data_IF_547773789038
#
_entry.id   IF_547773789038
#
_cell.length_a   1.000
_cell.length_b   1.000
_cell.length_c   1.000
_cell.angle_alpha   90.00
_cell.angle_beta   90.00
_cell.angle_gamma   90.00
#
_symmetry.space_group_name_H-M   'P 1'
#
loop_
_entity.id
_entity.type
_entity.pdbx_description
1 polymer ?
#
# COMPACT_ATOMS: atom_id res chain seq x y z
N UNK A 1 -28.12 -12.86 17.25
CA UNK A 1 -29.21 -12.41 16.29
C UNK A 1 -28.15 -10.98 16.22
N UNK A 2 -27.93 -10.18 17.21
CA UNK A 2 -27.67 -8.68 16.82
C UNK A 2 -26.38 -8.30 15.84
N UNK A 3 -25.21 -9.08 15.82
CA UNK A 3 -24.03 -8.98 15.16
C UNK A 3 -24.82 -8.82 13.39
N UNK A 4 -25.75 -9.58 13.07
CA UNK A 4 -25.41 -9.43 11.63
C UNK A 4 -26.62 -8.06 11.21
N UNK A 5 -27.37 -7.68 11.68
CA UNK A 5 -27.74 -6.47 11.15
C UNK A 5 -26.96 -5.59 11.10
N UNK A 6 -25.49 -5.36 11.95
CA UNK A 6 -24.45 -4.48 12.58
C UNK A 6 -23.38 -5.07 11.07
N UNK A 7 -23.63 -6.30 10.56
CA UNK A 7 -22.66 -6.47 9.79
C UNK A 7 -23.31 -5.47 8.21
N UNK A 8 -24.72 -5.92 8.60
CA UNK A 8 -25.37 -5.47 7.08
C UNK A 8 -25.55 -4.20 7.03
N UNK A 9 -25.06 -3.37 7.93
CA UNK A 9 -25.45 -1.62 8.04
C UNK A 9 -23.39 -1.52 7.99
N UNK A 10 -23.04 -2.29 8.14
CA UNK A 10 -21.28 -1.89 7.65
C UNK A 10 -21.30 -2.01 6.23
N UNK A 11 -21.58 -3.51 5.50
CA UNK A 11 -21.62 -3.54 4.38
C UNK A 11 -22.45 -2.32 3.17
N UNK A 12 -23.69 -1.86 4.10
CA UNK A 12 -24.57 -0.55 3.40
C UNK A 12 -23.55 0.62 3.54
N UNK A 13 -22.84 0.63 4.54
CA UNK A 13 -22.01 2.24 4.69
C UNK A 13 -20.64 2.30 3.85
N UNK A 14 -20.09 0.52 3.45
CA UNK A 14 -18.88 0.29 2.36
C UNK A 14 -19.63 1.09 1.14
N UNK A 15 -18.37 2.24 1.23
CA UNK A 15 -18.90 3.05 -0.50
C UNK A 15 -18.37 1.90 -1.49
N UNK A 16 -19.65 2.01 -2.80
CA UNK A 16 -19.80 1.55 -3.56
C UNK A 16 -19.09 0.87 -4.19
N UNK A 17 -18.06 0.45 -5.03
CA UNK A 17 -17.07 -0.58 -4.98
C UNK A 17 -16.23 1.05 -5.60
N UNK A 18 -16.94 1.26 -6.82
CA UNK A 18 -16.38 2.37 -7.79
C UNK A 18 -15.39 3.38 -7.11
N UNK A 19 -16.60 4.40 -5.89
CA UNK A 19 -16.10 5.41 -5.03
C UNK A 19 -14.60 4.84 -4.39
N UNK A 20 -14.26 3.51 -3.94
CA UNK A 20 -13.32 3.21 -3.72
C UNK A 20 -12.06 3.19 -4.23
N UNK A 21 -12.21 2.79 -5.80
CA UNK A 21 -11.62 2.64 -6.82
C UNK A 21 -11.36 4.01 -7.46
N UNK A 22 -12.58 4.99 -7.05
CA UNK A 22 -11.82 6.56 -7.33
C UNK A 22 -10.76 6.99 -6.53
N UNK A 23 -10.85 6.85 -4.77
CA UNK A 23 -10.30 7.28 -3.87
C UNK A 23 -8.61 6.63 -4.14
N UNK A 24 -8.52 5.77 -4.73
CA UNK A 24 -7.27 4.49 -4.88
C UNK A 24 -7.16 5.39 -5.79
N UNK A 25 -7.25 6.01 -7.20
CA UNK A 25 -6.90 6.63 -8.30
C UNK A 25 -6.35 7.77 -7.97
N UNK A 26 -7.18 8.69 -7.11
CA UNK A 26 -6.84 10.18 -6.79
C UNK A 26 -5.41 9.61 -5.66
N UNK A 27 -5.45 8.83 -4.92
CA UNK A 27 -4.52 9.02 -3.98
C UNK A 27 -2.62 8.68 -4.63
N UNK A 28 -3.43 7.52 -6.20
CA UNK A 28 -1.92 7.09 -6.48
C UNK A 28 -1.18 8.34 -7.38
N UNK A 29 -2.08 9.16 -8.19
CA UNK A 29 -2.44 10.07 -8.84
C UNK A 29 -1.41 11.53 -7.74
N UNK A 30 -1.60 11.59 -6.60
CA UNK A 30 -1.03 12.20 -5.24
C UNK A 30 0.16 12.09 -5.12
N UNK A 31 0.91 10.69 -4.84
CA UNK A 31 1.67 9.94 -4.74
C UNK A 31 2.67 9.96 -6.32
N UNK A 32 2.32 9.65 -7.35
CA UNK A 32 3.20 10.11 -8.15
C UNK A 32 3.92 11.64 -8.75
N UNK A 33 2.29 12.60 -8.24
CA UNK A 33 2.97 14.43 -8.23
C UNK A 33 3.74 14.49 -6.92
N UNK A 34 3.78 13.54 -6.01
CA UNK A 34 4.86 13.80 -5.53
C UNK A 34 6.30 13.39 -5.03
N UNK A 35 6.31 11.75 -5.96
CA UNK A 35 7.90 11.41 -5.71
C UNK A 35 8.05 12.48 -7.19
N UNK A 36 7.58 13.33 -8.46
CA UNK A 36 7.90 13.66 -9.11
C UNK A 36 8.70 15.36 -8.62
N UNK A 37 8.24 16.06 -7.28
CA UNK A 37 8.31 17.08 -7.07
C UNK A 37 9.43 16.65 -5.66
N UNK A 38 8.92 15.94 -5.06
CA UNK A 38 10.00 15.94 -3.89
C UNK A 38 11.03 14.56 -4.27
N UNK A 39 11.61 14.34 -5.39
CA UNK A 39 12.97 12.91 -5.25
C UNK A 39 13.99 13.16 -4.44
N UNK A 40 14.31 14.30 -3.84
CA UNK A 40 15.52 14.65 -3.56
C UNK A 40 15.05 14.31 -2.00
N UNK A 41 14.04 14.44 -1.12
CA UNK A 41 13.69 14.35 -0.30
C UNK A 41 13.10 12.44 0.19
N UNK A 42 13.22 11.32 -0.75
CA UNK A 42 13.10 10.21 -0.93
C UNK A 42 13.83 9.53 -0.75
N UNK A 43 13.55 8.71 0.79
CA UNK A 43 14.83 7.62 1.22
C UNK A 43 14.32 6.37 0.23
N UNK A 44 15.27 5.78 -0.07
CA UNK A 44 14.54 4.22 -0.58
C UNK A 44 14.63 3.26 0.34
N UNK A 45 13.27 2.58 0.59
CA UNK A 45 13.11 1.70 1.55
C UNK A 45 13.31 0.11 1.09
N UNK A 46 12.39 -0.30 0.17
CA UNK A 46 11.86 -1.26 -0.57
C UNK A 46 12.28 -1.41 -1.83
N UNK A 47 12.93 -2.12 -2.82
CA UNK A 47 12.34 -2.84 -3.92
C UNK A 47 11.59 -3.82 -3.83
N UNK A 48 10.56 -3.86 -4.80
CA UNK A 48 9.48 -5.60 -4.39
C UNK A 48 9.66 -5.93 -6.18
N UNK A 49 9.30 -7.27 -6.11
CA UNK A 49 9.16 -7.30 -7.21
C UNK A 49 8.34 -8.88 -6.71
N UNK A 50 7.28 -9.33 -7.65
CA UNK A 50 6.82 -10.48 -7.85
C UNK A 50 5.34 -10.89 -8.59
N UNK A 51 4.63 -11.72 -8.08
CA UNK A 51 3.26 -12.41 -8.87
C UNK A 51 2.04 -12.22 -8.09
N UNK A 52 1.55 -11.33 -8.37
CA UNK A 52 -0.11 -11.11 -7.27
C UNK A 52 -1.07 -12.23 -8.42
N UNK A 53 -1.94 -13.00 -7.19
CA UNK A 53 -3.26 -13.50 -7.86
C UNK A 53 -3.93 -13.16 -6.66
N UNK A 54 -5.21 -12.23 -6.74
CA UNK A 54 -6.22 -12.11 -6.11
C UNK A 54 -5.51 -11.11 -4.65
N UNK A 55 -5.52 -11.07 -3.57
CA UNK A 55 -5.32 -9.75 -2.03
C UNK A 55 -4.24 -10.04 -1.90
N UNK A 56 -3.76 -8.94 -1.35
CA UNK A 56 -2.21 -9.10 -0.16
C UNK A 56 -2.20 -8.15 0.19
N UNK A 57 -1.77 -7.85 1.99
CA UNK A 57 -1.03 -7.06 2.13
C UNK A 57 0.62 -6.99 2.40
N UNK A 58 1.47 -6.64 1.70
CA UNK A 58 2.53 -6.11 2.33
C UNK A 58 2.93 -5.49 3.65
N UNK A 59 3.60 -5.84 4.13
CA UNK A 59 3.39 -5.44 5.50
C UNK A 59 5.54 -4.52 5.29
N UNK A 60 6.03 -3.73 5.83
CA UNK A 60 7.16 -3.17 6.14
C UNK A 60 6.95 -2.69 7.26
N UNK A 61 8.70 -3.50 8.06
CA UNK A 61 8.66 -3.07 9.95
C UNK A 61 9.90 -3.16 9.85
N UNK A 62 10.86 -1.72 9.92
CA UNK A 62 12.14 -2.15 10.58
C UNK A 62 12.93 -2.45 9.40
N UNK A 63 13.44 -3.74 9.42
CA UNK A 63 14.46 -4.58 8.81
C UNK A 63 13.57 -5.76 8.32
N UNK A 64 12.30 -5.85 8.52
CA UNK A 64 11.22 -6.85 8.19
C UNK A 64 10.28 -6.53 7.30
N UNK A 65 10.29 -7.37 5.99
CA UNK A 65 9.18 -7.38 5.20
C UNK A 65 8.30 -9.08 5.13
N UNK A 66 7.38 -9.02 4.94
CA UNK A 66 6.37 -10.01 5.23
C UNK A 66 5.31 -9.97 4.51
N UNK A 67 4.05 -10.96 4.40
CA UNK A 67 2.88 -10.41 3.53
C UNK A 67 1.94 -11.27 4.08
N UNK A 68 0.87 -10.71 4.63
CA UNK A 68 -0.95 -11.02 4.72
C UNK A 68 -0.87 -11.90 3.55
N UNK A 69 -1.27 -12.66 3.40
CA UNK A 69 -2.44 -13.41 2.41
C UNK A 69 -3.83 -13.04 2.65
N UNK A 70 -4.35 -12.30 1.75
CA UNK A 70 -6.33 -12.43 2.30
C UNK A 70 -7.23 -13.14 0.88
N UNK A 71 -6.42 -13.32 -0.12
CA UNK A 71 -7.48 -13.94 -0.97
C UNK A 71 -6.97 -14.52 -2.18
N UNK A 72 -7.23 -15.84 -3.07
CA UNK A 72 -6.16 -16.11 -4.44
C UNK A 72 -5.55 -17.12 -4.15
N UNK A 73 -4.45 -16.85 -4.93
CA UNK A 73 -3.54 -17.67 -4.70
C UNK A 73 -2.41 -16.66 -4.31
N UNK A 74 -1.58 -17.31 -3.55
CA UNK A 74 -0.63 -16.36 -2.40
C UNK A 74 0.87 -15.86 -3.39
N UNK A 75 1.31 -14.86 -2.81
CA UNK A 75 2.45 -14.58 -3.99
C UNK A 75 3.64 -15.39 -4.55
N UNK A 76 4.06 -15.57 -5.87
CA UNK A 76 4.61 -16.19 -6.10
C UNK A 76 5.94 -15.25 -6.80
N UNK A 77 7.08 -16.24 -6.82
CA UNK A 77 8.77 -15.33 -7.94
C UNK A 77 8.73 -14.10 -6.55
N UNK A 78 8.35 -14.02 -5.56
CA UNK A 78 8.79 -12.89 -4.85
C UNK A 78 10.46 -12.40 -4.44
N UNK A 79 10.61 -10.87 -4.77
CA UNK A 79 11.64 -10.67 -4.30
C UNK A 79 11.90 -9.57 -3.64
N UNK A 80 12.30 -9.00 -2.48
CA UNK A 80 11.89 -7.71 -1.43
C UNK A 80 13.82 -7.49 -1.16
N UNK A 81 13.69 -6.93 -1.45
CA UNK A 81 15.15 -6.37 -1.67
C UNK A 81 15.13 -4.79 -0.37
N UNK A 82 15.00 -5.08 0.72
CA UNK A 82 15.26 -3.65 1.54
C UNK A 82 16.47 -3.30 1.47
N UNK A 83 16.50 -2.01 1.24
CA UNK A 83 17.60 -0.87 0.68
C UNK A 83 17.66 -0.33 2.45
N UNK A 84 16.84 -0.24 2.34
CA UNK A 84 17.03 1.02 3.95
C UNK A 84 16.05 0.71 4.81
N UNK A 85 16.23 0.18 6.23
CA UNK A 85 15.29 -0.55 7.08
C UNK A 85 14.48 1.28 7.32
N UNK A 86 12.78 0.89 7.70
CA UNK A 86 12.27 1.49 8.12
C UNK A 86 11.95 2.23 9.23
N UNK A 87 12.44 3.47 9.13
CA UNK A 87 12.41 3.92 10.46
C UNK A 87 11.16 3.90 11.41
N UNK A 88 11.70 3.48 13.38
CA UNK A 88 10.45 3.78 14.11
C UNK A 88 9.89 4.96 14.30
N UNK A 89 9.53 5.49 13.38
CA UNK A 89 8.84 7.21 13.84
C UNK A 89 7.64 7.06 13.31
N UNK A 90 6.66 8.28 12.59
CA UNK A 90 5.58 8.74 11.73
C UNK A 90 6.55 9.32 10.56
N UNK A 91 6.45 8.37 9.43
CA UNK A 91 6.81 8.91 8.63
C UNK A 91 5.52 8.78 7.27
N UNK A 92 5.95 9.37 6.16
CA UNK A 92 4.98 9.30 5.16
C UNK A 92 5.72 8.31 4.05
N UNK A 93 5.46 7.11 3.74
CA UNK A 93 5.16 6.00 3.09
C UNK A 93 4.91 6.45 1.23
N UNK A 94 6.03 6.96 0.53
CA UNK A 94 5.33 6.79 -0.99
C UNK A 94 5.32 5.76 -1.80
N UNK A 95 4.68 5.41 -3.14
CA UNK A 95 5.03 4.23 -3.55
C UNK A 95 5.41 4.53 -4.95
N UNK A 96 6.16 4.42 -5.28
CA UNK A 96 6.33 4.19 -7.06
C UNK A 96 6.02 3.02 -7.98
N UNK A 97 5.34 2.79 -8.78
CA UNK A 97 4.80 1.48 -9.66
C UNK A 97 6.04 2.03 -10.81
N UNK A 98 6.97 0.76 -11.02
CA UNK A 98 7.60 0.57 -12.15
C UNK A 98 6.70 -0.38 -13.26
N UNK A 99 5.95 -1.11 -12.76
CA UNK A 99 5.27 -2.19 -13.52
C UNK A 99 4.05 -2.95 -12.76
N UNK A 100 2.71 -2.88 -12.89
CA UNK A 100 1.61 -3.92 -12.53
C UNK A 100 0.30 -3.68 -13.20
N UNK A 101 -0.06 -4.62 -12.79
CA UNK A 101 -1.54 -4.57 -13.47
C UNK A 101 -2.47 -3.09 -13.34
N UNK A 102 -3.71 -2.97 -13.93
CA UNK A 102 -4.44 -1.82 -13.79
C UNK A 102 -4.78 -1.40 -12.48
N UNK A 103 -4.22 -2.08 -11.63
CA UNK A 103 -4.63 -1.95 -10.18
C UNK A 103 -2.94 -2.09 -9.59
N UNK A 104 -2.44 -0.52 -9.26
CA UNK A 104 -1.64 -0.57 -8.94
C UNK A 104 -1.35 -0.21 -7.48
N UNK A 105 0.11 -0.90 -7.01
CA UNK A 105 0.34 -0.90 -5.45
C UNK A 105 0.37 0.94 -5.02
N UNK A 106 -0.56 0.20 -3.61
CA UNK A 106 -0.88 1.71 -2.86
C UNK A 106 -1.02 1.58 -1.52
N UNK A 107 -0.66 2.75 -0.58
CA UNK A 107 -0.38 2.68 0.54
C UNK A 107 -1.80 2.24 1.51
N UNK A 108 -2.08 1.77 1.51
CA UNK A 108 -2.99 1.32 2.48
C UNK A 108 -3.27 1.83 4.39
N UNK A 109 -2.12 1.72 5.07
CA UNK A 109 -1.68 2.52 6.36
C UNK A 109 -0.07 2.77 6.16
N UNK A 110 -0.23 4.11 6.93
CA UNK A 110 1.21 4.84 7.06
C UNK A 110 1.98 3.91 8.55
N UNK A 111 3.05 4.08 8.56
CA UNK A 111 3.73 3.67 9.85
C UNK A 111 3.61 4.63 10.99
N UNK A 112 2.73 4.21 11.86
CA UNK A 112 2.50 5.01 13.33
C UNK A 112 2.73 4.50 14.54
N UNK A 113 2.50 4.91 15.39
CA UNK A 113 2.82 4.07 16.81
C UNK A 113 1.77 3.27 16.94
N UNK A 114 0.61 3.56 16.55
CA UNK A 114 -0.64 2.41 17.10
C UNK A 114 -0.64 1.24 16.34
N UNK A 115 0.30 1.25 15.16
CA UNK A 115 0.56 0.15 14.44
C UNK A 115 2.17 -0.67 14.41
N UNK A 116 2.59 -0.35 15.51
CA UNK A 116 4.24 -0.35 15.77
C UNK A 116 5.32 -0.16 14.63
N UNK A 117 4.53 1.41 14.01
CA UNK A 117 5.46 1.62 12.91
C UNK A 117 5.43 0.59 11.81
N UNK A 118 4.60 -0.02 11.20
CA UNK A 118 4.13 -0.63 9.84
C UNK A 118 3.67 0.19 9.02
N UNK A 119 4.44 -0.19 8.14
CA UNK A 119 4.28 0.16 6.66
C UNK A 119 2.78 -0.96 6.26
N UNK A 120 1.68 -0.44 5.93
CA UNK A 120 0.84 -1.32 4.87
C UNK A 120 0.64 -0.93 3.33
N UNK A 121 1.21 -1.89 2.41
CA UNK A 121 1.14 -1.86 0.71
C UNK A 121 0.04 -2.87 0.65
N UNK A 122 -0.82 -2.31 -0.30
CA UNK A 122 -1.64 -3.22 -0.79
C UNK A 122 -1.76 -3.72 -2.04
N UNK A 123 -2.00 -4.94 -2.42
CA UNK A 123 -1.59 -5.89 -3.51
C UNK A 123 -2.92 -5.97 -3.78
N UNK A 124 -3.24 -5.80 -5.30
CA UNK A 124 -4.28 -6.32 -5.57
C UNK A 124 -4.55 -6.47 -7.00
N UNK A 125 -4.71 -7.77 -7.68
CA UNK A 125 -5.28 -8.29 -8.89
C UNK A 125 -6.50 -8.31 -8.86
N UNK A 126 -7.27 -7.73 -9.35
CA UNK A 126 -8.73 -7.87 -9.94
C UNK A 126 -8.96 -8.93 -10.62
N UNK A 127 -8.03 -9.33 -11.92
CA UNK A 127 -8.22 -10.12 -12.91
C UNK A 127 -7.40 -11.46 -12.54
N UNK A 128 -7.50 -12.28 -12.76
CA UNK A 128 -6.81 -13.51 -12.13
C UNK A 128 -5.68 -13.72 -13.15
N UNK A 129 -4.70 -13.08 -13.25
CA UNK A 129 -3.68 -13.47 -14.39
C UNK A 129 -2.17 -13.64 -13.79
N UNK A 130 -2.16 -13.57 -12.86
CA UNK A 130 -0.91 -13.69 -12.33
C UNK A 130 0.18 -12.76 -12.69
N UNK A 131 -0.26 -11.74 -13.26
CA UNK A 131 0.67 -10.48 -13.55
C UNK A 131 1.81 -10.31 -12.75
N UNK A 132 2.85 -9.56 -13.63
CA UNK A 132 4.28 -9.26 -12.92
C UNK A 132 4.31 -8.14 -12.38
N UNK A 133 4.43 -7.63 -10.81
CA UNK A 133 4.23 -6.62 -10.18
C UNK A 133 6.03 -6.06 -10.18
N UNK A 134 6.10 -4.70 -10.40
CA UNK A 134 7.44 -4.41 -9.69
C UNK A 134 7.33 -2.93 -9.19
N UNK A 135 7.41 -2.38 -8.20
CA UNK A 135 7.46 -1.31 -7.77
C UNK A 135 8.44 -0.99 -6.21
N UNK A 136 9.00 0.36 -5.58
CA UNK A 136 9.80 0.84 -4.84
C UNK A 136 8.61 1.80 -4.28
N UNK A 137 9.13 1.47 -2.81
CA UNK A 137 8.32 2.32 -1.38
C UNK A 137 9.82 3.28 -0.87
N UNK A 138 9.67 4.46 -0.87
CA UNK A 138 10.49 5.36 -0.09
C UNK A 138 9.44 5.96 1.12
N UNK A 139 10.36 6.48 1.76
CA UNK A 139 10.46 6.99 3.04
C UNK A 139 10.51 8.25 2.67
N UNK A 140 9.46 9.73 2.94
CA UNK A 140 9.91 10.80 3.57
C UNK A 140 9.68 11.20 5.05
N UNK A 141 10.76 11.95 5.96
CA UNK A 141 10.85 11.90 7.04
C UNK A 141 9.74 13.06 7.89
N UNK A 142 8.41 13.12 6.73
CA UNK A 142 7.01 14.10 7.38
C UNK A 142 6.51 13.04 7.11
N UNK A 143 4.94 13.99 8.29
CA UNK A 143 3.81 12.98 8.91
C UNK A 143 3.14 13.08 7.26
N UNK A 144 2.16 12.42 7.08
CA UNK A 144 0.85 12.29 6.10
C UNK A 144 0.26 13.34 6.01
N UNK A 145 0.26 14.18 7.07
CA UNK A 145 -0.33 15.39 7.23
C UNK A 145 0.35 16.92 6.50
N UNK A 146 1.33 16.65 6.61
CA UNK A 146 2.96 17.70 5.98
C UNK A 146 2.85 17.38 4.17
N UNK A 147 2.95 16.17 4.12
CA UNK A 147 3.23 15.87 2.78
C UNK A 147 1.55 15.84 1.96
N UNK A 148 0.85 15.89 2.52
CA UNK A 148 -0.67 15.94 1.66
C UNK A 148 -1.01 14.78 1.55
N UNK A 149 -0.62 13.72 1.64
CA UNK A 149 -0.41 12.16 1.48
C UNK A 149 -0.79 11.75 2.25
N UNK A 150 -2.50 11.89 3.02
CA UNK A 150 -3.25 11.54 4.22
C UNK A 150 -4.27 10.79 3.68
N UNK A 151 -4.27 9.48 3.82
CA UNK A 151 -5.51 8.46 3.39
C UNK A 151 -7.01 9.14 4.44
N UNK A 152 -7.81 8.74 2.96
CA UNK A 152 -9.10 9.55 3.51
C UNK A 152 -10.14 8.61 4.11
N UNK A 153 -9.88 7.82 4.32
CA UNK A 153 -10.63 6.49 4.51
C UNK A 153 -10.64 6.00 6.51
#
# INVERSE_FOLDING_TARGET
>A
MADREKAEQALKRAPESDRVFELIAEQQKAHADYLNKHREELQPILHWKGRIDGRDVLLIQGDRVSIDHLQGDGPAEELSDLVNPLPEEEVTLVVEDLGSAPYRPFVLEQPNKTNGYTGKIFLFDRDPSYSRWEFKVYAVGKKPKETGLQLAW
#
